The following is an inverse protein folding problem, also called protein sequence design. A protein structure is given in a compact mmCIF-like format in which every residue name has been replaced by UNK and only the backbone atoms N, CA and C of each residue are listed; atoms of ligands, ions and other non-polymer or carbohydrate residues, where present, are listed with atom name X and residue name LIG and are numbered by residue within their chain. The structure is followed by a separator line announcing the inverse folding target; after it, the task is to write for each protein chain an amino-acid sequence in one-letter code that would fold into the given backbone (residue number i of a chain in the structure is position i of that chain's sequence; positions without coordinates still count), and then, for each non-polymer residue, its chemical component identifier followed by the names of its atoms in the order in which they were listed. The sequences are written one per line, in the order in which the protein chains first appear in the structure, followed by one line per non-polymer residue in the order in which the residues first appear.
data_IF_558397975842
#
_entry.id   IF_558397975842
#
_cell.length_a   1.000
_cell.length_b   1.000
_cell.length_c   1.000
_cell.angle_alpha   90.00
_cell.angle_beta   90.00
_cell.angle_gamma   90.00
#
_symmetry.space_group_name_H-M   'P 1'
#
loop_
_entity.id
_entity.type
_entity.pdbx_description
1 polymer ?
#
# COMPACT_ATOMS: atom_id res chain seq x y z
N UNK A 1 -34.64 74.73 -11.61
CA UNK A 1 -35.79 74.60 -11.48
C UNK A 1 -36.27 73.54 -10.43
N UNK A 2 -36.74 73.84 -9.44
CA UNK A 2 -37.30 72.69 -8.03
C UNK A 2 -38.37 72.36 -8.41
N UNK A 3 -38.27 70.94 -8.07
CA UNK A 3 -40.22 70.47 -8.55
C UNK A 3 -39.83 69.16 -7.27
N UNK A 4 -40.11 69.07 -5.87
CA UNK A 4 -40.15 67.91 -5.11
C UNK A 4 -41.56 67.74 -5.25
N UNK A 5 -41.99 66.48 -4.69
CA UNK A 5 -43.45 66.12 -4.56
C UNK A 5 -43.00 64.35 -3.92
N UNK A 6 -43.15 64.01 -2.76
CA UNK A 6 -44.00 63.09 -2.26
C UNK A 6 -44.46 62.02 -2.63
N UNK A 7 -44.02 60.67 -1.51
CA UNK A 7 -44.65 59.54 -1.09
C UNK A 7 -45.79 58.92 -1.72
N UNK A 8 -45.61 57.70 -1.90
CA UNK A 8 -46.94 56.87 -1.77
C UNK A 8 -46.14 55.11 -0.90
N UNK A 9 -46.73 54.81 0.64
CA UNK A 9 -46.67 53.57 0.76
C UNK A 9 -47.27 52.06 0.10
N UNK A 10 -46.78 50.85 0.13
CA UNK A 10 -47.48 50.18 0.40
C UNK A 10 -46.40 48.46 1.21
N UNK A 11 -47.76 48.25 1.93
CA UNK A 11 -47.29 47.24 2.74
C UNK A 11 -47.34 46.09 1.91
N UNK A 12 -46.68 45.11 2.14
CA UNK A 12 -46.41 43.88 1.93
C UNK A 12 -45.54 42.53 2.65
N UNK A 13 -46.77 42.09 3.49
CA UNK A 13 -46.47 41.34 4.56
C UNK A 13 -46.45 39.96 3.72
N UNK A 14 -45.82 38.39 4.28
CA UNK A 14 -45.87 36.91 3.95
C UNK A 14 -45.17 36.63 3.13
N UNK A 15 -43.85 36.08 3.77
CA UNK A 15 -44.05 34.66 3.98
C UNK A 15 -42.77 34.02 4.63
N UNK A 16 -42.82 33.56 5.68
CA UNK A 16 -41.96 32.84 6.09
C UNK A 16 -41.76 31.24 5.20
N UNK A 17 -40.67 30.98 4.74
CA UNK A 17 -40.44 29.61 4.69
C UNK A 17 -38.71 29.07 5.05
N UNK A 18 -38.94 28.73 6.16
CA UNK A 18 -38.44 27.83 7.08
C UNK A 18 -37.69 26.49 6.01
N UNK A 19 -36.81 26.79 5.57
CA UNK A 19 -36.35 25.55 4.95
C UNK A 19 -35.48 24.70 6.12
N UNK A 20 -36.53 23.98 6.60
CA UNK A 20 -35.87 23.10 7.72
C UNK A 20 -34.52 21.93 6.90
N UNK A 21 -33.59 22.47 7.37
CA UNK A 21 -32.26 21.81 6.60
C UNK A 21 -32.08 20.56 7.06
N UNK A 22 -31.62 19.59 6.46
CA UNK A 22 -31.18 18.31 6.71
C UNK A 22 -29.66 18.46 7.46
N UNK A 23 -29.40 17.92 8.58
CA UNK A 23 -28.59 17.79 8.91
C UNK A 23 -27.24 16.51 8.31
N UNK A 24 -26.29 16.86 7.97
CA UNK A 24 -25.65 15.48 7.40
C UNK A 24 -25.47 15.53 9.02
N UNK A 25 -25.44 13.95 8.75
CA UNK A 25 -25.06 12.97 10.00
C UNK A 25 -23.59 12.80 10.06
N UNK A 26 -23.08 13.84 10.58
CA UNK A 26 -21.53 13.02 10.54
C UNK A 26 -21.14 12.04 11.74
N UNK A 27 -21.08 11.27 10.44
CA UNK A 27 -19.93 9.84 11.50
C UNK A 27 -19.10 10.54 12.08
N UNK A 28 -19.40 10.58 13.82
CA UNK A 28 -18.10 10.64 14.41
C UNK A 28 -17.34 8.97 14.76
N UNK A 29 -16.30 9.57 13.46
CA UNK A 29 -15.75 7.95 13.67
C UNK A 29 -14.58 8.88 15.03
N UNK A 30 -14.72 8.15 15.90
CA UNK A 30 -13.93 8.43 16.80
C UNK A 30 -12.60 8.09 16.31
N UNK A 31 -11.34 9.19 16.03
CA UNK A 31 -10.14 8.70 15.47
C UNK A 31 -9.89 8.85 16.95
N UNK A 32 -9.37 7.84 17.57
CA UNK A 32 -8.27 7.20 18.26
C UNK A 32 -7.16 7.47 18.53
N UNK A 33 -6.88 8.83 18.98
CA UNK A 33 -5.78 9.82 18.36
C UNK A 33 -4.23 8.80 18.71
N UNK A 34 -3.92 8.21 17.64
CA UNK A 34 -2.30 7.55 17.40
C UNK A 34 -1.64 8.87 17.56
N UNK A 35 -0.94 8.97 18.48
CA UNK A 35 -0.03 9.68 19.07
C UNK A 35 1.42 9.71 18.00
N UNK A 36 1.44 10.96 17.23
CA UNK A 36 2.06 11.20 16.35
C UNK A 36 3.66 11.26 17.30
N UNK A 37 4.28 10.34 17.05
CA UNK A 37 5.60 10.13 17.88
C UNK A 37 6.69 10.46 16.39
N UNK A 38 6.62 12.35 15.70
CA UNK A 38 7.22 12.41 15.17
C UNK A 38 9.28 12.92 15.70
N UNK A 39 9.75 11.61 16.12
CA UNK A 39 11.35 11.64 16.62
C UNK A 39 12.43 11.96 15.31
N UNK A 40 12.25 13.63 15.83
CA UNK A 40 12.98 14.52 15.00
C UNK A 40 14.82 13.47 15.41
N UNK A 41 15.58 12.86 14.03
CA UNK A 41 16.89 12.25 14.52
C UNK A 41 18.01 13.09 14.71
N UNK A 42 18.47 13.65 15.91
CA UNK A 42 19.74 14.08 15.67
C UNK A 42 20.99 12.75 15.48
N UNK A 43 21.19 12.71 13.97
CA UNK A 43 22.43 12.27 13.99
C UNK A 43 23.53 12.72 14.76
N UNK A 44 23.88 12.43 16.01
CA UNK A 44 25.03 12.57 16.69
C UNK A 44 25.90 10.84 16.60
N UNK A 45 27.03 11.35 15.87
CA UNK A 45 28.29 10.06 15.79
C UNK A 45 28.62 10.68 17.16
N UNK A 46 28.73 9.99 18.35
CA UNK A 46 29.05 9.98 19.90
C UNK A 46 30.16 9.06 19.20
N UNK A 47 31.79 8.96 19.12
CA UNK A 47 32.83 8.48 18.78
C UNK A 47 33.17 8.41 20.18
N UNK A 48 32.45 7.43 21.29
CA UNK A 48 32.37 6.65 22.82
C UNK A 48 33.25 5.34 22.28
N UNK A 49 34.55 5.22 22.65
CA UNK A 49 35.09 4.19 22.64
C UNK A 49 34.66 3.11 23.88
N UNK A 50 33.32 2.57 24.08
CA UNK A 50 33.01 1.60 24.90
C UNK A 50 33.88 0.29 24.74
N UNK A 51 34.51 -0.35 25.33
CA UNK A 51 35.14 -1.91 25.57
C UNK A 51 33.55 -2.75 25.94
N UNK A 52 32.91 -3.02 24.57
CA UNK A 52 31.78 -3.36 25.16
C UNK A 52 32.34 -5.06 24.74
N UNK A 53 31.96 -5.96 25.75
CA UNK A 53 32.20 -7.21 25.48
C UNK A 53 31.60 -7.93 24.26
N UNK A 54 32.29 -8.29 23.75
CA UNK A 54 32.54 -8.85 21.79
C UNK A 54 31.92 -9.92 21.38
N UNK A 55 30.51 -10.12 22.58
CA UNK A 55 29.38 -11.22 22.51
C UNK A 55 28.81 -10.63 21.56
N UNK A 56 28.50 -9.69 21.02
CA UNK A 56 27.79 -8.96 19.73
C UNK A 56 27.80 -9.44 18.33
N UNK A 57 29.31 -9.53 18.03
CA UNK A 57 29.54 -9.64 16.60
C UNK A 57 29.09 -11.60 16.62
N UNK A 58 29.15 -12.18 17.30
CA UNK A 58 28.51 -13.83 17.58
C UNK A 58 27.33 -13.59 16.90
N UNK A 59 26.39 -13.03 16.17
CA UNK A 59 25.40 -13.21 15.46
C UNK A 59 25.45 -12.52 14.16
N UNK A 60 26.03 -12.60 13.41
CA UNK A 60 26.35 -11.51 11.97
C UNK A 60 24.90 -11.83 11.33
N UNK A 61 24.18 -11.51 10.11
CA UNK A 61 23.12 -12.12 9.21
C UNK A 61 22.85 -13.36 8.55
N UNK A 62 24.33 -13.78 8.56
CA UNK A 62 24.03 -15.09 7.57
C UNK A 62 23.68 -16.19 8.85
N UNK A 63 24.15 -16.10 10.28
CA UNK A 63 23.70 -16.76 11.18
C UNK A 63 21.93 -16.45 11.31
N UNK A 64 21.55 -15.49 11.81
CA UNK A 64 20.56 -15.59 11.79
C UNK A 64 19.01 -15.70 10.92
N UNK A 65 19.92 -15.91 9.20
CA UNK A 65 19.17 -16.19 8.16
C UNK A 65 19.13 -17.80 8.13
N UNK A 66 20.13 -18.27 8.43
CA UNK A 66 20.35 -19.49 8.68
C UNK A 66 19.55 -20.46 10.16
N UNK A 67 19.18 -19.87 10.73
CA UNK A 67 18.20 -19.83 11.90
C UNK A 67 16.28 -20.01 11.64
N UNK A 68 16.59 -18.88 10.56
CA UNK A 68 15.22 -18.63 10.50
C UNK A 68 14.64 -19.03 8.84
N UNK A 69 15.89 -19.91 8.48
CA UNK A 69 15.64 -20.76 6.83
C UNK A 69 14.58 -21.34 7.29
N UNK A 70 14.34 -22.15 8.15
CA UNK A 70 13.35 -23.20 8.38
C UNK A 70 11.79 -22.75 8.29
N UNK A 71 11.80 -21.39 8.94
CA UNK A 71 10.42 -20.36 8.89
C UNK A 71 9.84 -20.61 7.51
N UNK A 72 8.28 -21.35 7.49
CA UNK A 72 8.09 -21.13 5.87
C UNK A 72 7.51 -19.89 6.48
N UNK A 73 7.49 -18.88 4.88
CA UNK A 73 7.16 -17.81 4.66
C UNK A 73 6.01 -17.08 4.89
N UNK A 74 5.53 -16.37 5.49
CA UNK A 74 4.82 -15.21 6.07
C UNK A 74 3.63 -14.77 5.10
N UNK A 75 2.35 -15.50 5.57
CA UNK A 75 1.15 -15.10 4.26
C UNK A 75 0.04 -14.90 5.35
N UNK A 76 -0.74 -13.99 4.59
CA UNK A 76 -1.96 -13.69 5.80
C UNK A 76 -3.02 -15.10 6.33
N UNK A 77 -2.53 -16.01 5.90
CA UNK A 77 -3.17 -17.45 6.05
C UNK A 77 -2.14 -18.03 7.58
N UNK A 78 -0.92 -18.09 7.54
CA UNK A 78 -0.15 -18.74 8.39
C UNK A 78 0.42 -17.79 9.56
N UNK A 79 -0.10 -16.74 10.02
CA UNK A 79 0.70 -15.79 10.63
C UNK A 79 0.78 -16.33 12.70
N UNK A 80 0.01 -16.95 12.82
CA UNK A 80 -0.10 -17.62 14.05
C UNK A 80 1.10 -18.84 13.91
N UNK A 81 1.24 -19.55 12.87
CA UNK A 81 2.06 -20.99 13.19
C UNK A 81 3.12 -20.68 12.72
N UNK A 82 3.74 -19.15 11.51
CA UNK A 82 5.02 -18.50 11.80
C UNK A 82 5.34 -17.64 12.84
N UNK A 83 4.37 -17.21 13.81
CA UNK A 83 4.92 -16.16 14.73
C UNK A 83 5.60 -16.87 15.88
N UNK A 84 4.84 -18.07 16.36
CA UNK A 84 5.47 -19.17 16.94
C UNK A 84 6.43 -19.52 16.76
N UNK A 85 7.05 -19.84 15.36
CA UNK A 85 8.35 -20.47 15.10
C UNK A 85 9.34 -19.86 14.86
N UNK A 86 9.04 -18.30 14.93
CA UNK A 86 10.01 -17.46 14.70
C UNK A 86 10.17 -17.01 16.49
N UNK A 87 9.73 -16.95 16.99
CA UNK A 87 9.95 -16.56 18.52
C UNK A 87 11.09 -18.15 19.23
N UNK A 88 10.45 -19.33 18.37
CA UNK A 88 10.92 -20.83 18.79
C UNK A 88 12.50 -20.32 18.59
N UNK A 89 12.55 -20.37 17.37
CA UNK A 89 13.85 -20.19 16.84
C UNK A 89 14.45 -19.16 17.20
N UNK A 90 14.02 -17.64 17.75
CA UNK A 90 14.65 -16.74 18.28
C UNK A 90 15.18 -17.06 19.67
N UNK A 91 14.30 -18.40 20.24
CA UNK A 91 14.71 -18.62 21.51
C UNK A 91 16.52 -19.08 21.75
N UNK A 92 17.30 -19.51 20.55
CA UNK A 92 18.42 -19.83 20.55
C UNK A 92 19.24 -18.63 20.24
N UNK A 93 18.93 -17.63 20.51
CA UNK A 93 19.61 -16.43 20.52
C UNK A 93 18.93 -15.40 21.53
N UNK A 94 19.25 -15.25 22.91
CA UNK A 94 18.36 -15.05 23.59
C UNK A 94 18.33 -13.24 23.52
N UNK A 95 19.64 -12.49 22.98
CA UNK A 95 19.70 -11.75 22.67
C UNK A 95 19.00 -11.11 21.33
N UNK A 96 18.73 -12.02 20.25
CA UNK A 96 17.39 -11.10 19.50
C UNK A 96 16.07 -11.25 19.82
N UNK A 97 15.73 -12.47 21.00
CA UNK A 97 14.44 -12.41 21.87
C UNK A 97 14.30 -11.40 22.26
N UNK A 98 15.16 -10.41 22.91
CA UNK A 98 14.85 -9.29 24.11
C UNK A 98 14.60 -8.17 23.06
N UNK A 99 15.65 -7.98 21.95
CA UNK A 99 15.13 -6.71 20.92
C UNK A 99 13.87 -7.34 20.24
N UNK A 100 13.24 -8.66 20.05
CA UNK A 100 11.84 -8.52 19.50
C UNK A 100 10.84 -8.34 20.23
N UNK A 101 11.37 -8.70 21.30
CA UNK A 101 10.02 -8.25 22.59
C UNK A 101 10.19 -6.96 22.93
N UNK A 102 11.02 -5.93 22.53
CA UNK A 102 11.30 -4.58 22.91
C UNK A 102 12.03 -4.59 24.03
N UNK A 103 12.48 -5.20 25.28
CA UNK A 103 13.34 -4.91 26.15
C UNK A 103 14.21 -3.94 26.07
N UNK A 104 15.63 -4.26 24.83
CA UNK A 104 16.33 -2.85 25.03
C UNK A 104 15.57 -2.04 23.56
N UNK A 105 15.20 -1.02 24.37
CA UNK A 105 15.28 0.50 23.74
C UNK A 105 16.37 0.97 23.22
N UNK A 106 16.54 2.03 22.26
CA UNK A 106 17.50 2.90 21.55
C UNK A 106 18.04 3.31 22.64
N UNK A 107 17.75 3.58 23.92
CA UNK A 107 18.55 3.93 25.47
C UNK A 107 19.23 3.28 25.93
N UNK A 108 18.52 1.46 26.07
CA UNK A 108 19.67 1.13 27.01
C UNK A 108 20.93 0.39 26.16
N UNK A 109 21.79 0.15 27.53
CA UNK A 109 23.02 -0.13 27.27
C UNK A 109 23.58 -1.10 25.99
N UNK A 110 22.44 -2.14 25.82
CA UNK A 110 22.92 -3.68 25.21
C UNK A 110 22.29 -3.47 24.06
N UNK A 111 21.28 -2.11 23.84
CA UNK A 111 20.77 -2.13 22.54
C UNK A 111 21.81 -1.73 21.13
N UNK A 112 21.91 -2.41 19.93
CA UNK A 112 22.88 -2.76 18.98
C UNK A 112 22.02 -2.33 17.35
N UNK A 113 22.17 -1.05 16.96
CA UNK A 113 21.51 -0.25 15.87
C UNK A 113 22.06 -1.49 14.84
N UNK A 114 22.99 -2.32 14.47
CA UNK A 114 23.41 -2.87 13.55
C UNK A 114 22.52 -4.10 13.30
N UNK A 115 22.51 -4.53 15.03
CA UNK A 115 22.01 -5.75 14.90
C UNK A 115 20.42 -5.87 14.76
N UNK A 116 19.74 -5.02 15.33
CA UNK A 116 18.34 -4.49 15.38
C UNK A 116 18.22 -4.49 13.78
N UNK A 117 18.40 -3.75 13.35
CA UNK A 117 18.82 -3.57 11.51
C UNK A 117 18.91 -4.72 10.64
N UNK A 118 19.48 -6.06 11.54
CA UNK A 118 19.78 -7.10 10.97
C UNK A 118 18.60 -7.61 11.15
N UNK A 119 18.43 -8.20 12.32
CA UNK A 119 17.23 -8.63 12.58
C UNK A 119 15.57 -7.82 11.73
N UNK A 120 15.57 -6.96 11.45
CA UNK A 120 14.34 -6.63 10.95
C UNK A 120 14.79 -7.06 9.20
N UNK A 121 15.56 -6.87 8.56
CA UNK A 121 16.36 -7.48 7.49
C UNK A 121 16.04 -9.30 7.74
N UNK A 122 16.08 -9.69 8.45
CA UNK A 122 15.94 -11.55 8.30
C UNK A 122 14.40 -11.72 8.43
N UNK A 123 13.45 -10.46 9.57
CA UNK A 123 12.70 -10.79 9.60
C UNK A 123 11.66 -10.55 8.18
N UNK A 124 11.94 -9.11 7.81
CA UNK A 124 11.65 -9.25 5.87
C UNK A 124 11.86 -10.43 5.05
N UNK A 125 13.21 -10.81 5.17
CA UNK A 125 12.95 -11.75 4.23
C UNK A 125 12.40 -13.02 4.50
N UNK A 126 11.77 -13.31 5.69
CA UNK A 126 10.75 -14.24 5.82
C UNK A 126 9.06 -14.13 5.22
N UNK A 127 9.01 -12.62 4.81
CA UNK A 127 7.87 -12.08 4.08
C UNK A 127 7.65 -12.89 3.11
N UNK A 128 6.52 -13.56 2.79
CA UNK A 128 6.21 -13.79 1.15
C UNK A 128 5.64 -12.92 0.12
N UNK A 129 6.42 -12.70 -0.79
CA UNK A 129 6.26 -11.33 -1.81
C UNK A 129 5.44 -11.95 -2.67
N UNK A 130 5.04 -13.22 -2.94
CA UNK A 130 4.69 -13.97 -4.06
C UNK A 130 3.74 -14.52 -3.52
N UNK A 131 2.70 -14.46 -4.84
CA UNK A 131 1.44 -16.12 -4.68
C UNK A 131 0.51 -14.96 -3.55
N UNK A 132 -0.72 -16.30 -3.76
CA UNK A 132 -2.10 -15.35 -3.79
C UNK A 132 -2.59 -15.00 -2.21
N UNK A 133 -1.74 -15.13 -1.27
CA UNK A 133 -1.87 -14.28 0.35
C UNK A 133 -0.56 -13.73 0.66
N UNK A 134 0.25 -13.55 -0.45
CA UNK A 134 1.14 -12.63 -0.16
C UNK A 134 1.04 -11.49 0.74
N UNK A 135 2.23 -10.81 1.64
CA UNK A 135 2.11 -10.02 2.47
C UNK A 135 2.90 -8.77 2.14
N UNK A 136 2.83 -8.14 0.66
CA UNK A 136 4.10 -7.27 0.36
C UNK A 136 3.77 -6.56 0.91
N UNK A 137 2.49 -5.75 0.81
CA UNK A 137 2.29 -4.70 1.82
C UNK A 137 2.95 -4.22 2.89
N UNK A 138 3.23 -5.32 4.34
CA UNK A 138 3.52 -5.51 4.83
C UNK A 138 4.94 -5.09 4.96
N UNK A 139 6.27 -5.30 3.74
CA UNK A 139 7.48 -5.32 3.44
C UNK A 139 7.33 -3.70 3.29
N UNK A 140 6.62 -3.17 2.25
CA UNK A 140 6.56 -2.14 2.09
C UNK A 140 5.92 -0.91 3.18
N UNK A 141 5.35 -0.87 4.20
CA UNK A 141 5.20 -0.69 5.45
C UNK A 141 6.04 -0.58 6.00
N UNK A 142 7.02 -1.78 6.52
CA UNK A 142 7.92 -1.94 7.21
C UNK A 142 9.35 -1.14 7.25
N UNK A 143 9.51 -0.88 5.46
CA UNK A 143 10.53 -0.74 5.06
C UNK A 143 10.37 1.50 4.62
N UNK A 144 9.26 1.33 4.86
CA UNK A 144 9.38 3.31 4.42
C UNK A 144 9.26 3.90 6.14
N UNK A 145 9.60 2.83 7.40
CA UNK A 145 9.55 3.59 8.47
C UNK A 145 10.91 2.86 8.37
N UNK A 146 12.51 3.61 9.06
CA UNK A 146 13.53 2.68 10.42
C UNK A 146 13.02 2.16 11.70
N UNK A 147 11.96 1.37 11.35
CA UNK A 147 11.14 0.64 12.56
C UNK A 147 12.68 0.01 13.26
N UNK A 148 12.49 -0.24 14.51
CA UNK A 148 13.17 -1.12 15.71
C UNK A 148 12.41 -2.01 15.41
N UNK A 149 13.37 -3.51 15.27
CA UNK A 149 12.76 -4.82 15.07
C UNK A 149 11.58 -5.23 15.99
N UNK A 150 11.75 -4.72 17.29
CA UNK A 150 10.13 -4.63 18.23
C UNK A 150 8.91 -4.17 17.61
N UNK A 151 9.09 -2.67 16.70
CA UNK A 151 8.44 -2.06 15.85
C UNK A 151 7.89 -2.85 15.05
N UNK A 152 8.73 -3.23 13.99
CA UNK A 152 8.23 -4.02 12.78
C UNK A 152 7.73 -4.99 13.47
N UNK A 153 7.65 -5.86 14.17
CA UNK A 153 7.11 -7.18 14.97
C UNK A 153 5.88 -6.86 15.00
N UNK A 154 5.63 -5.76 16.09
CA UNK A 154 3.70 -5.19 16.08
C UNK A 154 3.28 -4.62 15.30
N UNK A 155 4.07 -4.63 14.15
CA UNK A 155 3.45 -3.58 12.92
C UNK A 155 2.70 -4.85 12.30
N UNK A 156 3.34 -5.98 12.49
CA UNK A 156 2.63 -7.26 11.31
C UNK A 156 1.68 -7.87 12.27
N UNK A 157 2.18 -7.99 13.88
CA UNK A 157 1.14 -8.82 14.93
C UNK A 157 -0.19 -7.34 14.36
N UNK A 158 -0.21 -6.24 14.81
CA UNK A 158 -1.49 -5.72 14.47
C UNK A 158 -2.31 -5.84 13.39
N UNK A 159 -1.24 -5.67 12.39
CA UNK A 159 -1.64 -5.66 10.96
C UNK A 159 -2.66 -6.95 10.05
N UNK A 160 -2.11 -8.52 10.80
CA UNK A 160 -2.50 -9.43 10.85
C UNK A 160 -3.42 -10.37 11.77
N UNK A 161 -3.68 -9.57 13.13
CA UNK A 161 -4.81 -9.83 13.92
C UNK A 161 -5.78 -9.05 13.64
N UNK A 162 -5.57 -7.92 13.64
CA UNK A 162 -6.98 -6.77 13.68
C UNK A 162 -7.07 -7.42 11.81
N UNK A 163 -9.21 -7.60 12.58
CA UNK A 163 -10.21 -7.60 11.59
C UNK A 163 -10.67 -6.59 10.83
N UNK A 164 -10.66 -5.34 12.16
CA UNK A 164 -11.02 -4.04 11.06
C UNK A 164 -9.62 -3.59 10.06
N UNK A 165 -8.27 -4.02 10.71
CA UNK A 165 -7.34 -3.62 9.60
C UNK A 165 -7.43 -4.37 8.76
N UNK A 166 -7.73 -5.61 8.63
CA UNK A 166 -7.81 -6.47 7.41
C UNK A 166 -9.13 -6.20 6.18
N UNK A 167 -10.19 -5.70 6.97
CA UNK A 167 -11.24 -5.02 6.57
C UNK A 167 -10.64 -3.94 5.45
N UNK A 168 -10.27 -2.72 6.38
CA UNK A 168 -10.00 -1.06 6.03
C UNK A 168 -8.68 -2.01 4.67
N UNK A 169 -7.84 -3.02 4.96
CA UNK A 169 -6.63 -2.81 3.68
C UNK A 169 -7.31 -3.75 2.40
N UNK A 170 -8.46 -4.67 2.61
CA UNK A 170 -9.03 -5.03 1.42
C UNK A 170 -10.26 -3.83 0.79
N UNK A 171 -10.48 -2.80 1.59
CA UNK A 171 -11.19 -1.61 0.96
C UNK A 171 -10.17 -0.78 0.33
N UNK A 172 -9.03 -1.00 1.15
CA UNK A 172 -7.91 0.36 0.05
C UNK A 172 -7.19 -0.56 -1.20
N UNK A 173 -6.98 -1.95 -1.11
CA UNK A 173 -6.30 -2.74 -2.20
C UNK A 173 -7.73 -2.62 -3.64
N UNK A 174 -8.94 -2.97 -3.11
CA UNK A 174 -9.82 -2.65 -4.21
C UNK A 174 -10.23 -1.37 -4.61
N UNK A 175 -9.63 -0.26 -3.93
CA UNK A 175 -9.73 1.25 -4.48
C UNK A 175 -8.51 1.32 -5.36
N UNK A 176 -7.40 0.81 -4.86
CA UNK A 176 -5.93 1.35 -5.59
C UNK A 176 -6.24 0.50 -7.27
N UNK A 177 -7.00 -0.86 -7.06
CA UNK A 177 -7.10 -1.40 -8.15
C UNK A 177 -8.29 -1.11 -8.74
N UNK A 178 -9.34 -0.15 -8.55
CA UNK A 178 -10.10 0.56 -9.28
C UNK A 178 -9.55 2.04 -9.94
N UNK A 179 -8.58 2.53 -9.37
CA UNK A 179 -7.90 3.63 -10.01
C UNK A 179 -6.89 2.91 -11.20
N UNK A 180 -6.12 1.99 -10.58
CA UNK A 180 -5.22 1.42 -11.66
C UNK A 180 -6.30 0.65 -13.35
N UNK A 181 -7.31 0.31 -12.71
CA UNK A 181 -8.49 0.38 -14.08
C UNK A 181 -9.21 1.53 -14.36
N UNK A 182 -9.10 2.41 -13.72
CA UNK A 182 -9.51 3.25 -14.82
C UNK A 182 -8.33 4.43 -15.40
N UNK A 183 -6.89 3.84 -14.98
CA UNK A 183 -5.56 4.62 -15.96
C UNK A 183 -5.42 3.56 -17.17
N UNK A 184 -6.39 2.03 -17.10
CA UNK A 184 -6.37 1.48 -17.84
C UNK A 184 -7.87 1.90 -19.35
N UNK A 185 -8.36 2.40 -18.79
CA UNK A 185 -9.66 3.05 -19.52
C UNK A 185 -9.05 4.57 -19.96
N UNK A 186 -7.95 5.06 -19.64
CA UNK A 186 -7.56 6.29 -19.95
C UNK A 186 -6.18 6.35 -21.23
N UNK A 187 -5.20 4.84 -20.78
CA UNK A 187 -4.51 4.21 -21.99
C UNK A 187 -5.25 3.49 -23.02
N UNK A 188 -6.13 2.83 -22.61
CA UNK A 188 -7.18 2.45 -23.92
C UNK A 188 -7.56 3.29 -24.80
N UNK A 189 -8.24 4.41 -24.31
CA UNK A 189 -8.66 5.99 -25.02
C UNK A 189 -7.49 6.03 -25.58
N UNK A 190 -6.21 6.90 -24.79
CA UNK A 190 -5.27 7.62 -26.17
C UNK A 190 -4.91 6.34 -26.94
N UNK A 191 -4.54 4.94 -27.02
CA UNK A 191 -4.33 4.33 -27.93
C UNK A 191 -4.93 3.97 -28.82
N UNK A 192 -6.74 4.55 -28.78
CA UNK A 192 -7.73 4.54 -29.70
C UNK A 192 -7.44 5.98 -30.40
N UNK A 193 -7.05 6.95 -29.83
CA UNK A 193 -7.06 8.56 -30.62
C UNK A 193 -5.47 8.58 -31.40
N UNK A 194 -4.63 7.56 -30.90
CA UNK A 194 -3.37 7.76 -31.84
C UNK A 194 -3.76 6.87 -32.75
N UNK A 195 -4.68 5.72 -32.86
CA UNK A 195 -4.58 4.88 -34.19
C UNK A 195 -5.85 6.00 -34.98
N UNK A 196 -6.56 6.62 -34.46
CA UNK A 196 -7.33 7.16 -35.43
C UNK A 196 -6.54 8.57 -35.91
N UNK A 197 -5.91 9.04 -35.58
CA UNK A 197 -5.01 10.22 -35.93
C UNK A 197 -3.72 9.21 -36.93
N UNK A 198 -3.29 8.07 -36.56
CA UNK A 198 -2.68 7.11 -38.20
C UNK A 198 -2.86 6.90 -39.33
N UNK A 199 -4.53 6.83 -39.00
CA UNK A 199 -5.10 6.59 -40.31
C UNK A 199 -5.62 7.87 -41.18
N UNK A 200 -6.05 8.86 -40.31
CA UNK A 200 -6.28 10.01 -40.95
C UNK A 200 -5.19 10.63 -41.63
N UNK A 201 -3.91 10.86 -41.08
CA UNK A 201 -2.21 11.06 -41.75
C UNK A 201 -2.30 10.13 -42.77
N UNK A 202 -2.88 8.81 -43.32
CA UNK A 202 -2.57 8.58 -43.79
C UNK A 202 -3.52 8.35 -44.89
N UNK A 203 -4.34 9.16 -45.05
CA UNK A 203 -5.15 9.89 -46.12
C UNK A 203 -4.48 10.89 -47.01
N UNK A 204 -3.63 11.86 -46.78
CA UNK A 204 -2.69 12.62 -47.24
C UNK A 204 -1.68 12.01 -47.96
N UNK A 205 -2.17 11.36 -49.19
CA UNK A 205 -0.91 10.45 -50.31
C UNK A 205 -1.36 11.70 -51.59
N UNK A 206 -0.45 12.92 -51.66
CA UNK A 206 -0.49 13.09 -52.87
C UNK A 206 -0.63 12.41 -53.54
N UNK A 207 -1.72 13.07 -54.97
CA UNK A 207 -2.08 12.60 -56.14
C UNK A 207 -0.71 13.08 -57.20
N UNK A 208 0.42 12.39 -57.13
CA UNK A 208 1.90 12.22 -57.89
C UNK A 208 1.45 11.42 -58.52
N UNK A 209 0.84 11.55 -60.12
CA UNK A 209 0.81 10.81 -60.88
C UNK A 209 2.47 10.61 -62.05
N UNK A 210 1.99 9.19 -61.93
CA UNK A 210 2.89 8.25 -62.65
C UNK A 210 4.45 7.91 -62.32
N UNK A 211 4.64 6.84 -61.56
CA UNK A 211 5.92 6.27 -62.26
C UNK A 211 5.93 4.68 -61.55
N UNK A 212 7.03 4.08 -62.92
CA UNK A 212 6.44 2.56 -62.83
C UNK A 212 6.84 1.50 -61.52
N UNK A 213 6.20 0.59 -61.18
CA UNK A 213 6.00 -0.60 -59.73
C UNK A 213 8.11 -0.97 -59.68
N UNK A 214 8.32 -1.11 -58.52
CA UNK A 214 9.17 -2.38 -58.43
C UNK A 214 8.60 -3.02 -56.98
N UNK A 215 8.48 -4.47 -57.26
CA UNK A 215 7.39 -5.48 -56.04
C UNK A 215 8.82 -5.06 -54.86
N UNK A 216 8.32 -5.09 -53.78
CA UNK A 216 8.78 -5.35 -52.16
C UNK A 216 8.18 -6.07 -51.37
N UNK A 217 8.78 -7.11 -50.89
CA UNK A 217 8.12 -8.49 -50.39
C UNK A 217 7.83 -7.64 -48.75
N UNK A 218 6.58 -7.66 -48.53
CA UNK A 218 5.69 -7.11 -47.26
C UNK A 218 6.06 -8.31 -45.92
N UNK A 219 6.79 -7.97 -45.30
CA UNK A 219 7.17 -9.10 -44.32
C UNK A 219 5.92 -8.92 -43.27
N UNK A 220 5.53 -10.08 -43.09
CA UNK A 220 4.22 -10.36 -42.03
C UNK A 220 4.15 -9.97 -40.65
N UNK A 221 3.83 -8.66 -40.54
CA UNK A 221 3.86 -8.39 -38.88
C UNK A 221 2.49 -9.43 -38.55
N UNK A 222 3.12 -10.31 -37.52
CA UNK A 222 1.83 -11.27 -36.79
C UNK A 222 1.05 -10.02 -35.52
N UNK A 223 0.05 -9.89 -35.95
CA UNK A 223 -0.72 -9.39 -34.75
C UNK A 223 -1.20 -10.63 -33.86
N UNK A 224 -0.90 -10.92 -32.75
CA UNK A 224 -1.42 -11.25 -31.93
C UNK A 224 -2.52 -10.94 -31.03
N UNK A 225 -4.03 -11.80 -31.67
CA UNK A 225 -5.41 -11.08 -30.72
C UNK A 225 -5.53 -11.33 -29.51
N UNK A 226 -5.29 -10.58 -28.65
CA UNK A 226 -5.77 -10.47 -27.39
C UNK A 226 -6.99 -10.53 -27.01
N UNK A 227 -7.44 -11.63 -26.39
CA UNK A 227 -8.64 -12.05 -26.22
C UNK A 227 -8.92 -11.16 -24.66
N UNK A 228 -10.32 -10.14 -24.85
CA UNK A 228 -11.00 -9.97 -23.79
C UNK A 228 -11.44 -10.71 -22.16
N UNK A 229 -10.89 -10.47 -21.22
CA UNK A 229 -11.19 -11.31 -20.21
C UNK A 229 -12.68 -11.06 -19.81
N UNK A 230 -13.30 -12.39 -19.82
CA UNK A 230 -14.79 -12.40 -19.74
C UNK A 230 -14.40 -12.71 -17.91
N UNK A 231 -14.98 -12.31 -16.94
CA UNK A 231 -15.48 -12.71 -16.00
C UNK A 231 -16.45 -13.74 -15.74
N UNK A 232 -15.46 -14.73 -15.60
CA UNK A 232 -16.18 -15.60 -15.01
C UNK A 232 -17.55 -15.74 -13.91
N UNK A 233 -18.95 -15.53 -14.08
CA UNK A 233 -19.46 -15.51 -12.79
C UNK A 233 -19.73 -16.88 -11.82
N UNK A 234 -18.69 -17.04 -11.03
CA UNK A 234 -18.52 -18.06 -10.43
C UNK A 234 -18.35 -17.87 -8.62
N UNK A 235 -19.75 -17.41 -8.11
CA UNK A 235 -20.28 -17.84 -6.74
C UNK A 235 -21.72 -16.91 -6.50
N UNK A 236 -22.91 -17.45 -7.05
CA UNK A 236 -23.97 -17.01 -6.00
C UNK A 236 -24.28 -18.39 -6.00
N UNK A 237 -24.31 -19.01 -4.79
CA UNK A 237 -25.24 -19.89 -3.51
C UNK A 237 -24.43 -20.65 -2.78
N UNK A 238 -25.27 -20.06 -1.41
CA UNK A 238 -24.87 -20.74 -0.12
C UNK A 238 -24.99 -19.33 0.48
N UNK A 239 -25.95 -19.64 1.87
CA UNK A 239 -27.18 -20.59 2.20
C UNK A 239 -27.66 -19.53 3.44
N UNK A 240 -29.02 -19.62 3.09
CA UNK A 240 -29.60 -19.29 4.61
C UNK A 240 -30.50 -20.65 4.98
N UNK A 241 -29.70 -20.38 6.13
CA UNK A 241 -30.51 -21.64 6.90
C UNK A 241 -30.14 -21.71 8.68
N UNK A 242 -30.82 -21.31 9.23
CA UNK A 242 -31.00 -21.43 11.17
C UNK A 242 -31.30 -19.71 11.52
N UNK A 243 -32.69 -19.40 11.46
CA UNK A 243 -33.28 -19.88 12.76
C UNK A 243 -32.56 -20.22 13.96
#
# INVERSE_FOLDING_TARGET
MAGDNNRQASMGEAARRTRKGKTPQRVQIDEEATDGNETEYFDNEDEGGSESDDDDNRYNYCTLAKILETVPKLTSRNYYSWSTLIKANLRVVPHATRHLEGMYDRNHPKWNRTFDNTLVGVLQSTLDTKGEYNVLYLLLDISKNHLTCHQAWKKIERSLTSEAARTSRRIALLAELNEAKMFHADACKLIKEIRVMQTETSCHGPECSGSRRAPVESMAVVQSPWRPWTPTDSHAKEERAHM
#
